data_IF_294899637078
#
_entry.id   IF_294899637078
#
_cell.length_a   1.000
_cell.length_b   1.000
_cell.length_c   1.000
_cell.angle_alpha   90.00
_cell.angle_beta   90.00
_cell.angle_gamma   90.00
#
_symmetry.space_group_name_H-M   'P 1'
#
loop_
_entity.id
_entity.type
_entity.pdbx_description
1 polymer ?
#
# COMPACT_ATOMS: atom_id res chain seq x y z
N UNK A 1 -16.46 -38.18 64.53
CA UNK A 1 -16.66 -37.66 63.10
C UNK A 1 -15.37 -36.83 63.38
N UNK A 2 -14.88 -37.03 61.97
CA UNK A 2 -13.40 -36.38 61.65
C UNK A 2 -14.29 -35.15 60.65
N UNK A 3 -14.00 -33.91 60.91
CA UNK A 3 -14.22 -32.71 59.85
C UNK A 3 -12.76 -32.72 59.18
N UNK A 4 -12.86 -33.02 57.56
CA UNK A 4 -11.80 -32.70 56.42
C UNK A 4 -12.21 -31.58 55.93
N UNK A 5 -11.02 -30.55 56.66
CA UNK A 5 -10.58 -29.35 55.76
C UNK A 5 -10.25 -29.50 54.76
N UNK A 6 -10.86 -29.13 53.51
CA UNK A 6 -10.55 -28.98 51.56
C UNK A 6 -10.21 -28.11 51.68
N UNK A 7 -8.96 -27.66 51.59
CA UNK A 7 -7.81 -25.95 51.26
C UNK A 7 -8.01 -25.73 49.95
N UNK A 8 -8.73 -25.21 49.31
CA UNK A 8 -8.77 -24.83 47.71
C UNK A 8 -7.89 -23.80 47.75
N UNK A 9 -6.46 -23.59 47.27
CA UNK A 9 -5.64 -23.27 47.00
C UNK A 9 -6.26 -23.23 45.78
N UNK A 10 -6.97 -21.77 45.46
CA UNK A 10 -6.78 -20.95 44.14
C UNK A 10 -5.32 -20.27 43.51
N UNK A 11 -5.07 -21.09 42.84
CA UNK A 11 -3.46 -20.63 41.87
C UNK A 11 -4.08 -19.42 41.54
N UNK A 12 -4.31 -17.86 41.60
CA UNK A 12 -4.45 -17.05 40.46
C UNK A 12 -3.26 -17.69 40.13
N UNK A 13 -3.24 -17.57 38.64
CA UNK A 13 -2.11 -17.63 37.39
C UNK A 13 -2.41 -16.49 37.41
N UNK A 14 -1.71 -15.19 37.70
CA UNK A 14 -1.72 -13.47 37.51
C UNK A 14 -0.46 -14.00 36.12
N UNK A 15 -1.19 -14.63 35.51
CA UNK A 15 -0.70 -14.37 33.45
C UNK A 15 -1.04 -12.83 33.34
N UNK A 16 0.58 -12.70 33.88
CA UNK A 16 1.18 -11.17 33.31
C UNK A 16 1.71 -11.45 31.83
N UNK A 17 0.33 -11.17 31.26
CA UNK A 17 0.21 -11.09 29.78
C UNK A 17 1.01 -9.50 29.57
N UNK A 18 2.63 -10.40 29.25
CA UNK A 18 3.74 -9.58 28.28
C UNK A 18 2.73 -8.53 27.28
N UNK A 19 2.59 -7.44 27.77
CA UNK A 19 1.99 -6.39 27.03
C UNK A 19 2.32 -6.65 25.33
N UNK A 20 1.55 -7.17 25.02
CA UNK A 20 1.99 -7.28 23.50
C UNK A 20 3.01 -5.87 22.75
N UNK A 21 4.12 -6.00 22.11
CA UNK A 21 4.27 -4.32 21.52
C UNK A 21 3.28 -4.10 20.26
N UNK A 22 2.65 -3.19 20.30
CA UNK A 22 1.73 -2.20 19.07
C UNK A 22 2.81 -1.02 18.93
N UNK A 23 3.04 -0.66 17.56
CA UNK A 23 3.78 0.66 17.45
C UNK A 23 2.54 1.65 17.72
N UNK A 24 1.24 1.47 17.45
CA UNK A 24 -0.05 2.72 17.69
C UNK A 24 0.43 3.26 18.63
N UNK A 25 0.37 1.99 20.36
CA UNK A 25 0.31 2.73 21.45
C UNK A 25 1.47 3.46 21.65
N UNK A 26 2.56 3.42 21.24
CA UNK A 26 3.75 3.83 21.83
C UNK A 26 3.84 5.35 21.37
N UNK A 27 3.77 6.21 21.86
CA UNK A 27 3.62 7.30 22.30
C UNK A 27 5.11 7.76 22.29
N UNK A 28 6.13 7.62 22.92
CA UNK A 28 7.06 7.80 23.54
C UNK A 28 8.63 6.95 22.75
N UNK A 29 9.17 6.98 21.73
CA UNK A 29 10.26 5.84 22.03
C UNK A 29 10.98 5.82 23.23
N UNK A 30 10.98 4.33 23.09
CA UNK A 30 11.66 3.35 24.16
C UNK A 30 12.27 2.41 23.54
N UNK A 31 13.88 2.30 23.41
CA UNK A 31 14.27 1.05 22.48
C UNK A 31 14.33 -0.32 23.33
N UNK A 32 14.21 -0.34 24.80
CA UNK A 32 14.08 -1.31 25.72
C UNK A 32 12.71 -2.20 25.58
N UNK A 33 11.95 -1.56 24.35
CA UNK A 33 10.85 -2.14 24.38
C UNK A 33 11.13 -3.36 23.09
N UNK A 34 12.27 -3.92 22.79
CA UNK A 34 12.69 -4.42 21.64
C UNK A 34 14.03 -5.36 22.70
N UNK A 35 14.14 -5.18 23.76
CA UNK A 35 15.18 -6.37 25.03
C UNK A 35 14.74 -7.54 24.45
N UNK A 36 13.04 -7.99 24.30
CA UNK A 36 12.80 -9.68 24.13
C UNK A 36 12.83 -9.87 22.53
N UNK A 37 13.28 -8.88 21.55
CA UNK A 37 13.71 -9.11 20.42
C UNK A 37 15.19 -9.82 20.22
N UNK A 38 15.04 -11.02 18.79
CA UNK A 38 16.29 -11.28 18.15
C UNK A 38 16.62 -10.23 17.16
N UNK A 39 17.96 -10.04 17.13
CA UNK A 39 18.61 -9.42 15.73
C UNK A 39 18.09 -9.77 15.15
N UNK A 40 17.75 -9.29 13.50
CA UNK A 40 17.47 -10.34 12.75
C UNK A 40 18.53 -10.18 11.58
N UNK A 41 19.88 -11.18 11.56
CA UNK A 41 20.77 -11.01 10.75
C UNK A 41 20.61 -11.82 9.30
N UNK A 42 19.28 -11.77 9.00
CA UNK A 42 18.61 -12.01 7.25
C UNK A 42 19.47 -10.19 6.63
N UNK A 43 19.17 -9.08 7.41
CA UNK A 43 19.58 -7.75 6.98
C UNK A 43 20.95 -8.10 7.13
N UNK A 44 22.24 -7.30 6.33
CA UNK A 44 23.37 -6.67 6.52
C UNK A 44 23.06 -5.76 7.19
N UNK A 45 24.15 -5.83 8.53
CA UNK A 45 24.42 -4.38 9.07
C UNK A 45 24.79 -3.09 8.71
N UNK A 46 23.86 -2.24 8.51
CA UNK A 46 24.18 -0.42 8.10
C UNK A 46 24.13 0.12 9.30
N UNK A 47 25.47 1.14 9.25
CA UNK A 47 25.43 2.27 10.30
C UNK A 47 23.89 2.53 10.69
N UNK A 48 23.57 3.32 12.02
CA UNK A 48 22.41 3.62 11.94
C UNK A 48 21.08 2.36 11.65
N UNK A 49 21.21 1.79 11.36
CA UNK A 49 20.06 0.39 11.22
C UNK A 49 19.59 -0.35 11.79
N UNK A 50 19.36 -0.64 12.84
CA UNK A 50 18.98 -1.90 13.41
C UNK A 50 17.83 -3.05 12.87
N UNK A 51 17.98 -4.23 13.05
CA UNK A 51 17.10 -5.36 12.79
C UNK A 51 16.87 -6.21 13.77
N UNK A 52 15.29 -6.09 13.83
CA UNK A 52 14.92 -7.14 14.96
C UNK A 52 13.34 -8.05 14.63
N UNK A 53 13.17 -9.10 15.27
CA UNK A 53 12.80 -10.29 14.89
C UNK A 53 11.86 -10.85 16.04
N UNK A 54 10.60 -11.17 15.90
CA UNK A 54 9.65 -11.61 16.76
C UNK A 54 8.96 -12.80 15.99
N UNK A 55 9.18 -13.84 16.11
CA UNK A 55 7.81 -15.02 14.96
C UNK A 55 7.90 -14.32 13.72
N UNK A 56 6.96 -14.07 13.33
CA UNK A 56 6.73 -13.79 11.97
C UNK A 56 6.79 -11.79 12.01
N UNK A 57 6.94 -11.21 12.90
CA UNK A 57 7.00 -9.48 13.11
C UNK A 57 8.57 -9.34 12.69
N UNK A 58 8.87 -7.92 11.96
CA UNK A 58 10.11 -7.44 11.99
C UNK A 58 9.91 -6.10 12.57
N UNK A 59 10.88 -5.50 13.10
CA UNK A 59 11.18 -3.57 12.98
C UNK A 59 12.72 -3.75 12.20
N UNK A 60 12.36 -2.44 11.45
CA UNK A 60 13.81 -1.90 11.57
C UNK A 60 13.60 -0.13 12.08
N UNK A 61 14.64 -0.49 12.73
CA UNK A 61 14.91 1.17 13.58
C UNK A 61 15.90 2.04 12.61
N UNK A 62 15.60 3.20 11.92
CA UNK A 62 16.54 3.90 11.43
C UNK A 62 16.72 5.01 11.79
N UNK A 63 18.18 5.35 12.09
CA UNK A 63 18.34 6.46 13.13
C UNK A 63 18.62 7.47 12.30
N UNK A 64 18.24 9.06 12.25
CA UNK A 64 18.63 9.84 11.65
C UNK A 64 19.22 11.35 12.56
N UNK A 65 20.62 11.27 12.77
CA UNK A 65 21.15 11.95 13.41
C UNK A 65 20.82 13.54 12.56
N UNK A 66 20.63 13.95 11.57
CA UNK A 66 20.69 14.84 10.40
C UNK A 66 19.28 15.80 11.27
N UNK A 67 18.61 14.81 11.13
CA UNK A 67 16.91 15.74 11.54
C UNK A 67 16.36 15.17 12.90
N UNK A 68 17.17 14.46 13.57
CA UNK A 68 17.21 14.17 14.73
C UNK A 68 16.00 13.62 15.18
N UNK A 69 16.02 12.36 14.36
CA UNK A 69 14.65 11.58 14.34
C UNK A 69 15.03 10.07 14.50
N UNK A 70 14.01 9.15 15.18
CA UNK A 70 14.36 7.96 15.03
C UNK A 70 13.42 7.40 13.69
N UNK A 71 13.01 6.78 13.04
CA UNK A 71 12.29 6.25 12.31
C UNK A 71 12.08 4.44 12.64
N UNK A 72 11.17 4.07 13.09
CA UNK A 72 10.51 2.93 13.21
C UNK A 72 9.38 2.00 12.21
N UNK A 73 10.01 1.15 11.44
CA UNK A 73 8.74 0.33 10.60
C UNK A 73 8.54 -1.03 11.17
N UNK A 74 7.58 -1.41 11.30
CA UNK A 74 6.78 -2.84 11.87
C UNK A 74 6.23 -3.60 10.32
N UNK A 75 6.82 -4.57 10.34
CA UNK A 75 6.47 -5.19 9.01
C UNK A 75 5.83 -6.57 9.48
N UNK A 76 5.71 -7.64 9.12
CA UNK A 76 5.52 -9.16 8.76
C UNK A 76 5.67 -9.74 7.70
N UNK A 77 6.39 -11.19 8.21
CA UNK A 77 6.09 -11.37 6.79
C UNK A 77 5.79 -12.02 5.97
N UNK A 78 4.66 -12.62 6.80
CA UNK A 78 3.28 -13.00 5.85
C UNK A 78 2.45 -12.45 5.32
N UNK A 79 2.48 -10.86 5.86
CA UNK A 79 1.17 -10.23 5.30
C UNK A 79 1.72 -8.74 4.49
N UNK A 80 1.87 -8.06 3.77
CA UNK A 80 1.93 -6.82 2.89
C UNK A 80 1.37 -5.40 4.18
N UNK A 81 0.93 -5.60 5.13
CA UNK A 81 0.70 -4.32 6.02
C UNK A 81 2.04 -3.93 6.32
N UNK A 82 2.41 -2.69 6.85
CA UNK A 82 3.56 -2.06 7.55
C UNK A 82 2.76 -1.15 8.12
N UNK A 83 3.41 -1.10 9.48
CA UNK A 83 3.35 0.05 10.15
C UNK A 83 4.65 1.40 10.28
N UNK A 84 4.67 2.74 10.95
CA UNK A 84 5.22 3.45 10.40
C UNK A 84 4.98 4.61 11.76
N UNK A 85 6.54 4.80 12.69
CA UNK A 85 6.46 5.88 13.38
C UNK A 85 7.61 6.38 13.53
N UNK A 86 7.60 7.70 13.70
CA UNK A 86 8.98 8.48 13.57
C UNK A 86 8.68 9.02 15.27
N UNK A 87 9.81 9.55 15.66
CA UNK A 87 10.02 9.76 17.12
C UNK A 87 11.44 10.87 16.79
N UNK A 88 11.15 12.19 17.82
CA UNK A 88 12.15 12.89 17.87
C UNK A 88 13.40 12.31 18.92
N UNK A 89 14.80 12.37 18.72
CA UNK A 89 15.40 11.59 19.37
C UNK A 89 15.78 12.34 20.55
N UNK A 90 16.01 13.67 20.67
CA UNK A 90 15.99 14.43 21.94
C UNK A 90 14.76 14.37 22.92
N UNK A 91 13.59 14.70 22.19
CA UNK A 91 11.95 14.14 23.26
C UNK A 91 11.86 13.32 23.47
N UNK A 92 12.44 11.87 22.52
CA UNK A 92 11.64 10.91 22.90
C UNK A 92 10.04 10.99 22.00
N UNK A 93 9.43 11.86 21.82
CA UNK A 93 7.77 12.36 21.68
C UNK A 93 7.95 11.57 20.21
N UNK A 94 6.32 10.76 19.80
CA UNK A 94 6.39 10.24 18.71
C UNK A 94 5.75 12.13 17.45
N UNK A 95 6.51 11.98 16.43
CA UNK A 95 6.02 12.77 15.34
C UNK A 95 5.71 12.58 14.21
N UNK A 96 5.24 11.11 14.05
CA UNK A 96 4.56 10.79 12.88
C UNK A 96 4.16 9.15 13.16
N UNK A 97 2.98 8.98 12.59
CA UNK A 97 2.33 7.18 12.65
C UNK A 97 1.47 7.44 11.55
N UNK A 98 1.44 6.61 11.07
CA UNK A 98 0.93 5.90 9.88
C UNK A 98 0.97 4.34 9.47
N UNK A 99 0.33 3.58 8.22
CA UNK A 99 0.15 2.70 7.82
C UNK A 99 -0.02 2.55 6.28
N UNK A 100 1.06 1.30 5.68
CA UNK A 100 0.84 0.69 4.25
C UNK A 100 0.65 -0.33 4.14
N UNK A 101 -0.06 -0.36 2.76
CA UNK A 101 -0.64 -1.70 2.22
C UNK A 101 0.18 -1.57 0.96
N UNK A 102 1.50 -2.97 1.24
CA UNK A 102 2.48 -2.78 -0.05
C UNK A 102 3.25 -1.89 0.42
N UNK A 103 3.43 -1.00 -0.79
CA UNK A 103 4.10 0.30 -0.60
C UNK A 103 2.94 1.32 -1.11
N UNK A 104 1.75 1.27 -0.64
CA UNK A 104 0.80 2.47 -0.66
C UNK A 104 0.17 2.77 0.97
N UNK A 105 0.65 4.03 1.30
CA UNK A 105 0.24 4.53 2.23
C UNK A 105 -1.54 4.66 2.27
N UNK A 106 -1.98 4.31 3.37
CA UNK A 106 -3.28 4.32 3.38
C UNK A 106 -4.15 4.79 4.75
N UNK A 107 -5.55 4.83 5.09
CA UNK A 107 -5.71 5.20 6.12
C UNK A 107 -5.45 6.67 6.55
N UNK A 108 -5.25 6.83 7.92
CA UNK A 108 -5.01 8.48 8.81
C UNK A 108 -3.57 8.47 9.06
N UNK A 109 -2.84 9.27 8.19
CA UNK A 109 -1.65 9.61 9.22
C UNK A 109 -1.35 10.76 9.61
N UNK A 110 -0.98 11.08 11.00
CA UNK A 110 -0.72 11.59 12.07
C UNK A 110 0.64 12.76 12.41
N UNK A 111 0.71 13.98 12.31
CA UNK A 111 1.72 14.39 12.32
C UNK A 111 1.62 14.95 13.60
N UNK A 112 2.71 15.04 14.48
CA UNK A 112 2.79 15.91 15.70
C UNK A 112 4.16 16.57 15.74
N UNK A 113 3.60 17.72 16.83
CA UNK A 113 5.31 18.85 16.84
C UNK A 113 6.20 18.13 18.05
N UNK A 114 7.09 18.10 17.98
CA UNK A 114 7.96 17.73 18.77
C UNK A 114 7.90 17.61 20.76
N UNK A 115 6.22 18.07 20.97
CA UNK A 115 5.94 18.21 22.47
C UNK A 115 4.55 17.51 22.30
N UNK A 116 4.11 17.02 21.12
CA UNK A 116 3.26 15.79 20.70
C UNK A 116 2.11 16.04 20.41
N UNK A 117 2.05 17.59 20.33
CA UNK A 117 0.45 18.61 19.65
C UNK A 117 0.06 17.72 18.39
N UNK A 118 -0.83 17.06 18.21
CA UNK A 118 -1.74 17.08 16.79
C UNK A 118 -1.16 18.34 16.00
N UNK A 119 -0.61 17.97 14.65
CA UNK A 119 -0.68 19.42 13.81
C UNK A 119 -1.29 19.04 12.61
N UNK A 120 -1.07 18.10 11.77
CA UNK A 120 -2.13 17.66 10.93
C UNK A 120 -2.36 16.15 10.67
N UNK A 121 -3.29 15.82 10.01
CA UNK A 121 -3.77 14.76 9.62
C UNK A 121 -3.86 14.41 8.48
N UNK A 122 -3.65 13.47 7.55
CA UNK A 122 -3.61 13.32 5.97
C UNK A 122 -4.44 11.81 5.93
N UNK A 123 -5.90 12.03 5.32
CA UNK A 123 -6.46 10.80 5.10
C UNK A 123 -5.97 10.14 3.63
N UNK A 124 -5.42 9.27 3.83
CA UNK A 124 -4.65 8.81 2.16
C UNK A 124 -5.55 8.05 1.39
N UNK A 125 -6.46 7.93 1.99
CA UNK A 125 -7.83 7.26 0.92
C UNK A 125 -8.87 8.11 0.60
N UNK A 126 -8.46 9.47 0.52
CA UNK A 126 -9.52 10.35 0.22
C UNK A 126 -9.66 10.64 -1.07
N UNK A 127 -8.80 10.53 -1.92
CA UNK A 127 -9.58 10.34 -3.35
C UNK A 127 -9.59 8.92 -3.70
N UNK A 128 -9.39 7.74 -3.03
CA UNK A 128 -9.66 6.82 -3.63
C UNK A 128 -11.15 6.06 -2.73
N UNK A 129 -12.47 6.25 -3.75
CA UNK A 129 -13.69 5.96 -2.96
C UNK A 129 -14.11 4.58 -3.17
N UNK A 130 -13.21 3.86 -4.01
CA UNK A 130 -12.84 2.30 -3.91
C UNK A 130 -11.79 1.70 -3.26
N UNK A 131 -11.77 1.72 -1.86
CA UNK A 131 -11.17 1.54 -0.86
C UNK A 131 -9.93 0.20 -1.33
N UNK A 132 -9.07 -0.04 -0.42
CA UNK A 132 -8.19 -1.51 -0.36
C UNK A 132 -9.25 -2.49 0.15
N UNK A 133 -9.86 -2.29 0.70
CA UNK A 133 -10.32 -3.43 1.31
C UNK A 133 -11.53 -4.12 -0.02
N UNK A 134 -11.92 -3.19 -0.68
CA UNK A 134 -12.69 -3.60 -1.55
C UNK A 134 -12.22 -4.19 -2.98
N UNK A 135 -10.76 -3.93 -3.04
CA UNK A 135 -9.74 -4.03 -4.12
C UNK A 135 -9.13 -5.29 -3.67
N UNK A 136 -8.99 -5.59 -2.32
CA UNK A 136 -8.78 -6.56 -1.63
C UNK A 136 -9.59 -8.02 -2.10
N UNK A 137 -10.84 -7.93 -1.84
CA UNK A 137 -12.17 -8.54 -2.23
C UNK A 137 -12.72 -8.72 -3.46
N UNK A 138 -12.32 -7.41 -4.72
CA UNK A 138 -12.13 -7.79 -5.76
C UNK A 138 -11.29 -8.83 -6.59
N UNK A 139 -10.23 -8.37 -5.82
CA UNK A 139 -9.16 -9.73 -6.59
C UNK A 139 -8.87 -10.56 -6.08
N UNK A 140 -9.32 -11.02 -5.18
CA UNK A 140 -10.13 -12.39 -4.40
C UNK A 140 -11.06 -13.18 -5.19
N UNK A 141 -11.94 -12.27 -5.75
CA UNK A 141 -13.12 -12.80 -6.17
C UNK A 141 -12.83 -13.17 -8.17
N UNK A 142 -12.01 -12.24 -8.51
CA UNK A 142 -12.12 -12.30 -9.95
C UNK A 142 -10.57 -13.30 -10.07
N UNK A 143 -9.88 -13.24 -9.40
CA UNK A 143 -8.30 -13.19 -9.76
C UNK A 143 -8.31 -14.87 -8.76
N UNK A 144 -8.76 -15.00 -7.64
CA UNK A 144 -8.58 -16.30 -6.83
C UNK A 144 -7.37 -15.95 -5.97
N UNK A 145 -6.59 -14.73 -6.06
CA UNK A 145 -5.49 -14.81 -5.25
C UNK A 145 -5.77 -13.23 -3.98
N UNK A 146 -5.47 -13.97 -2.97
CA UNK A 146 -5.63 -13.40 -1.65
C UNK A 146 -4.23 -12.17 -1.46
N UNK A 147 -4.18 -10.97 -2.11
CA UNK A 147 -3.57 -9.75 -1.74
C UNK A 147 -3.01 -9.88 -0.23
N UNK A 148 -3.66 -10.32 0.74
CA UNK A 148 -3.80 -10.02 2.16
C UNK A 148 -1.91 -11.03 2.20
N UNK A 149 -1.83 -11.95 1.68
CA UNK A 149 -0.73 -12.67 1.77
C UNK A 149 -0.07 -12.58 0.90
N UNK A 150 1.65 -12.41 1.46
CA UNK A 150 2.29 -12.02 0.39
C UNK A 150 3.36 -13.01 -0.23
N UNK A 151 2.97 -14.72 0.17
CA UNK A 151 3.04 -15.95 -0.57
C UNK A 151 2.09 -15.80 -1.94
N UNK A 152 0.64 -15.09 -2.22
CA UNK A 152 0.20 -15.06 -2.95
C UNK A 152 0.87 -14.29 -4.24
N UNK A 153 0.56 -14.17 -5.61
CA UNK A 153 1.63 -13.56 -6.62
C UNK A 153 0.93 -12.31 -7.05
N UNK A 154 0.53 -11.58 -5.96
CA UNK A 154 -0.16 -10.04 -6.19
C UNK A 154 0.93 -8.94 -5.60
N UNK A 155 0.56 -7.89 -6.41
CA UNK A 155 1.28 -6.90 -5.97
C UNK A 155 0.33 -5.72 -6.51
N UNK A 156 0.21 -4.55 -5.60
CA UNK A 156 -0.31 -3.28 -6.47
C UNK A 156 0.27 -1.97 -5.59
N UNK A 157 0.09 -1.44 -6.33
CA UNK A 157 0.63 0.05 -6.35
C UNK A 157 -0.54 1.10 -6.44
N UNK A 158 -0.62 2.36 -6.28
CA UNK A 158 -1.31 3.65 -6.58
C UNK A 158 -0.29 4.18 -6.89
N UNK A 159 -1.44 5.13 -8.27
CA UNK A 159 -0.98 6.77 -9.12
C UNK A 159 -1.76 7.46 -9.71
N UNK A 160 -1.62 8.54 -9.53
CA UNK A 160 -2.54 9.55 -9.67
C UNK A 160 -1.71 10.11 -11.36
N UNK A 161 -2.59 10.47 -12.58
CA UNK A 161 -2.58 11.27 -13.61
C UNK A 161 -3.74 12.09 -13.66
N UNK A 162 -3.24 13.69 -13.91
CA UNK A 162 -4.09 14.61 -13.80
C UNK A 162 -5.84 14.53 -13.47
N UNK A 163 -5.22 14.49 -11.85
CA UNK A 163 -6.41 14.70 -10.85
C UNK A 163 -7.59 13.18 -10.88
N UNK A 164 -6.82 12.27 -11.98
CA UNK A 164 -7.58 10.85 -11.65
C UNK A 164 -6.75 9.75 -10.69
N UNK A 165 -7.08 8.97 -9.92
CA UNK A 165 -7.11 7.84 -8.90
C UNK A 165 -6.68 6.34 -9.84
N UNK A 166 -5.62 5.93 -9.89
CA UNK A 166 -5.76 4.17 -10.30
C UNK A 166 -5.14 3.31 -9.38
N UNK A 167 -5.75 2.13 -9.14
CA UNK A 167 -4.85 1.33 -8.68
C UNK A 167 -4.09 0.47 -9.93
N UNK A 168 -2.55 0.28 -10.16
CA UNK A 168 -2.00 -0.92 -10.37
C UNK A 168 -2.18 -2.49 -9.91
N UNK A 169 -2.14 -2.91 -10.62
CA UNK A 169 -2.40 -4.53 -9.63
C UNK A 169 -1.65 -5.34 -10.77
N UNK A 170 -0.58 -6.19 -10.23
CA UNK A 170 0.72 -6.64 -10.80
C UNK A 170 0.08 -8.39 -10.27
N UNK A 171 -0.34 -9.28 -11.18
CA UNK A 171 -0.52 -10.43 -10.83
C UNK A 171 0.50 -11.25 -11.45
N UNK A 172 1.74 -12.03 -10.45
CA UNK A 172 3.20 -12.61 -11.32
C UNK A 172 2.50 -14.01 -11.27
N UNK A 173 3.12 -15.18 -12.36
CA UNK A 173 2.73 -16.15 -12.81
C UNK A 173 3.74 -17.34 -11.87
N UNK A 174 3.34 -18.53 -11.50
CA UNK A 174 4.49 -19.59 -11.21
C UNK A 174 5.40 -19.28 -11.57
N UNK A 175 5.99 -19.28 -13.36
CA UNK A 175 7.18 -18.92 -13.90
C UNK A 175 7.01 -17.87 -14.51
N UNK A 176 8.31 -16.97 -14.14
CA UNK A 176 8.03 -15.46 -14.43
C UNK A 176 8.67 -15.63 -16.16
N UNK A 177 9.18 -16.49 -16.59
CA UNK A 177 10.26 -16.16 -17.73
C UNK A 177 9.40 -17.32 -18.71
N UNK A 178 8.87 -18.37 -18.49
CA UNK A 178 7.34 -19.03 -19.36
C UNK A 178 6.15 -18.28 -19.49
N UNK A 179 5.36 -17.78 -18.17
CA UNK A 179 3.89 -17.28 -18.38
C UNK A 179 4.09 -15.71 -18.16
N UNK A 180 3.31 -15.16 -18.58
CA UNK A 180 3.06 -13.72 -18.32
C UNK A 180 2.81 -12.82 -17.31
N UNK A 181 3.66 -12.18 -16.83
CA UNK A 181 3.15 -11.11 -15.77
C UNK A 181 2.23 -10.06 -16.23
N UNK A 182 0.48 -10.48 -15.25
CA UNK A 182 -0.40 -9.06 -16.08
C UNK A 182 -0.60 -8.73 -15.21
N UNK A 183 -1.17 -6.95 -15.74
CA UNK A 183 -0.61 -6.01 -15.35
C UNK A 183 -1.98 -5.02 -15.73
N UNK A 184 -2.55 -5.03 -14.64
CA UNK A 184 -4.42 -4.22 -14.14
C UNK A 184 -4.98 -2.72 -14.17
N UNK A 185 -4.74 -1.99 -15.13
CA UNK A 185 -4.98 -0.71 -14.07
C UNK A 185 -6.85 -0.78 -13.91
N UNK A 186 -6.90 -0.13 -12.53
CA UNK A 186 -8.20 0.38 -12.28
C UNK A 186 -8.40 1.13 -11.79
N UNK A 187 -9.69 1.29 -11.78
CA UNK A 187 -10.47 3.01 -11.55
C UNK A 187 -10.59 2.79 -9.70
N UNK A 188 -9.70 4.16 -9.46
CA UNK A 188 -9.48 4.04 -8.13
C UNK A 188 -10.87 4.78 -7.23
N UNK A 189 -12.06 4.95 -8.59
CA UNK A 189 -13.11 5.84 -7.75
C UNK A 189 -14.25 4.36 -7.76
N UNK A 190 -14.05 3.81 -9.06
CA UNK A 190 -15.65 2.56 -9.24
C UNK A 190 -14.72 1.45 -9.00
N UNK A 191 -13.79 1.10 -8.80
CA UNK A 191 -12.93 -0.27 -8.99
C UNK A 191 -13.14 -0.70 -10.29
N UNK A 192 -13.19 -0.42 -11.23
CA UNK A 192 -13.66 -0.86 -12.86
C UNK A 192 -11.89 -0.97 -13.48
N UNK A 193 -12.01 -2.19 -14.22
CA UNK A 193 -11.13 -2.52 -14.94
C UNK A 193 -10.68 -1.64 -16.34
N UNK A 194 -10.04 -1.08 -16.43
CA UNK A 194 -9.83 -0.03 -17.61
C UNK A 194 -9.22 -0.10 -18.76
N UNK A 195 -7.68 -1.03 -18.11
CA UNK A 195 -6.49 -1.67 -18.96
C UNK A 195 -6.34 -2.92 -17.95
N UNK A 196 -5.99 -3.65 -19.11
CA UNK A 196 -5.16 -4.89 -18.97
C UNK A 196 -3.84 -5.37 -20.03
N UNK A 197 -3.03 -5.58 -19.76
CA UNK A 197 -1.95 -6.27 -20.45
C UNK A 197 -0.93 -7.27 -19.83
N UNK A 198 -0.56 -7.85 -20.65
CA UNK A 198 0.50 -9.19 -20.32
C UNK A 198 1.46 -8.61 -21.22
N UNK A 199 2.58 -9.27 -20.12
CA UNK A 199 4.33 -9.20 -19.96
C UNK A 199 4.59 -10.08 -20.01
N UNK A 200 5.83 -10.57 -20.89
CA UNK A 200 6.78 -11.80 -21.30
C UNK A 200 7.82 -11.05 -20.66
N UNK A 201 8.81 -11.40 -19.48
CA UNK A 201 9.62 -11.42 -18.93
C UNK A 201 11.06 -11.93 -20.12
N UNK A 202 11.35 -11.23 -21.25
CA UNK A 202 12.60 -12.02 -21.85
C UNK A 202 13.87 -11.58 -21.59
N UNK A 203 15.15 -11.96 -21.57
CA UNK A 203 15.64 -11.81 -21.34
C UNK A 203 16.82 -11.04 -22.70
N UNK A 204 16.92 -9.67 -21.56
CA UNK A 204 17.39 -8.35 -22.87
C UNK A 204 16.44 -8.10 -23.58
N UNK A 205 15.34 -8.09 -23.65
CA UNK A 205 14.06 -7.29 -24.26
C UNK A 205 14.03 -5.73 -23.77
N UNK A 206 13.61 -5.33 -24.53
CA UNK A 206 12.89 -3.79 -24.02
C UNK A 206 12.16 -3.83 -23.00
N UNK A 207 12.09 -2.92 -21.88
CA UNK A 207 10.96 -3.08 -20.59
C UNK A 207 9.91 -2.46 -21.23
N UNK A 208 9.06 -3.06 -21.54
CA UNK A 208 7.42 -2.50 -21.46
C UNK A 208 6.88 -1.63 -20.51
N UNK A 209 6.56 -0.71 -20.33
CA UNK A 209 5.97 0.49 -19.11
C UNK A 209 4.31 -0.03 -19.31
N UNK A 210 3.76 -0.73 -18.58
CA UNK A 210 2.28 -1.10 -18.36
C UNK A 210 1.47 0.72 -17.97
N UNK A 211 1.94 1.20 -17.24
CA UNK A 211 1.68 2.34 -16.91
C UNK A 211 1.54 3.74 -18.12
N UNK A 212 2.65 3.33 -18.46
CA UNK A 212 2.85 4.22 -19.76
C UNK A 212 1.89 3.71 -21.16
N UNK A 213 1.59 2.84 -21.48
CA UNK A 213 0.72 1.76 -22.40
C UNK A 213 -0.33 2.23 -22.13
N UNK A 214 -1.08 2.17 -20.58
CA UNK A 214 -2.41 2.78 -20.57
C UNK A 214 -2.36 4.29 -20.85
N UNK A 215 -1.68 5.03 -20.43
CA UNK A 215 -1.95 6.44 -20.24
C UNK A 215 -1.34 6.51 -21.55
N UNK A 216 -0.83 6.21 -22.52
CA UNK A 216 -1.00 6.62 -24.37
C UNK A 216 -2.78 5.99 -24.38
N UNK A 217 -3.30 4.85 -24.37
CA UNK A 217 -4.61 3.95 -24.49
C UNK A 217 -5.46 5.76 -23.99
N UNK A 218 -5.56 6.03 -23.22
CA UNK A 218 -6.53 7.04 -22.44
C UNK A 218 -6.58 8.30 -23.84
N UNK A 219 -5.14 8.42 -24.09
CA UNK A 219 -5.08 9.90 -25.13
C UNK A 219 -5.46 9.59 -26.13
N UNK A 220 -5.41 8.24 -26.92
CA UNK A 220 -6.04 8.04 -28.09
C UNK A 220 -7.73 7.54 -27.96
N UNK A 221 -8.18 7.51 -27.11
CA UNK A 221 -9.93 6.90 -26.70
C UNK A 221 -9.96 8.75 -26.71
N UNK A 222 -9.48 9.63 -26.13
CA UNK A 222 -9.93 11.28 -25.96
C UNK A 222 -9.42 11.97 -27.32
N UNK A 223 -8.81 11.25 -28.22
CA UNK A 223 -8.70 11.67 -29.45
C UNK A 223 -10.12 12.24 -30.53
N UNK A 224 -10.69 13.43 -30.79
CA UNK A 224 -11.86 13.75 -31.35
C UNK A 224 -11.66 12.81 -32.37
N UNK A 225 -12.80 11.92 -32.67
CA UNK A 225 -13.30 10.90 -34.15
C UNK A 225 -13.39 11.93 -34.84
N UNK A 226 -12.70 11.51 -36.28
CA UNK A 226 -12.70 11.98 -37.55
C UNK A 226 -13.13 11.62 -38.58
N UNK A 227 -13.77 11.81 -39.51
CA UNK A 227 -14.61 11.39 -40.48
C UNK A 227 -14.11 12.37 -41.94
N UNK A 228 -13.38 11.29 -42.97
CA UNK A 228 -13.25 11.57 -43.97
C UNK A 228 -14.09 11.89 -45.07
N UNK A 229 -14.37 13.54 -45.12
CA UNK A 229 -15.64 13.61 -46.09
C UNK A 229 -15.03 14.54 -47.77
N UNK A 230 -15.11 14.17 -48.54
CA UNK A 230 -14.99 15.17 -49.56
C UNK A 230 -13.72 15.22 -49.56
N UNK A 231 -12.62 14.52 -49.15
CA UNK A 231 -10.99 14.88 -49.32
C UNK A 231 -10.63 15.82 -48.18
N UNK A 232 -11.67 16.21 -47.04
CA UNK A 232 -11.53 16.66 -45.95
C UNK A 232 -11.49 16.48 -44.79
N UNK A 233 -10.33 16.14 -43.70
CA UNK A 233 -10.85 15.67 -42.45
C UNK A 233 -11.86 16.61 -41.40
N UNK A 234 -13.20 16.05 -40.65
CA UNK A 234 -13.42 16.95 -39.84
C UNK A 234 -13.97 15.87 -38.71
N UNK A 235 -14.26 16.58 -37.87
CA UNK A 235 -14.48 16.23 -36.25
C UNK A 235 -16.20 15.70 -35.82
N UNK A 236 -16.63 14.90 -35.75
CA UNK A 236 -18.07 14.29 -35.40
C UNK A 236 -18.52 15.47 -35.54
N UNK A 237 -18.37 16.14 -33.87
CA UNK A 237 -18.90 17.34 -33.91
C UNK A 237 -18.94 18.53 -34.65
N UNK A 238 -17.91 18.56 -36.08
CA UNK A 238 -18.25 19.55 -36.77
C UNK A 238 -19.10 18.94 -38.08
N UNK A 239 -19.03 17.83 -38.07
CA UNK A 239 -19.84 16.81 -39.13
C UNK A 239 -21.46 17.26 -38.93
N UNK A 240 -21.64 17.27 -37.28
CA UNK A 240 -23.39 17.16 -36.98
C UNK A 240 -23.40 18.05 -36.74
N UNK A 241 -22.98 19.48 -36.61
CA UNK A 241 -23.03 20.77 -36.58
C UNK A 241 -23.39 21.55 -38.08
N UNK A 242 -22.71 20.74 -39.08
CA UNK A 242 -23.03 20.99 -40.81
C UNK A 242 -23.80 20.60 -41.36
N UNK A 243 -24.88 19.46 -40.83
CA UNK A 243 -25.68 18.76 -41.19
C UNK A 243 -26.86 19.40 -40.45
N UNK A 244 -27.08 20.01 -39.68
CA UNK A 244 -28.45 20.87 -38.15
C UNK A 244 -28.35 21.90 -39.42
N UNK A 245 -27.27 22.24 -40.26
CA UNK A 245 -27.14 23.94 -40.40
C UNK A 245 -28.10 23.93 -42.01
N UNK A 246 -27.93 22.58 -42.88
CA UNK A 246 -28.30 22.34 -43.99
C UNK A 246 -29.85 21.69 -44.12
N UNK A 247 -30.29 21.35 -43.00
CA UNK A 247 -31.54 21.14 -42.63
C UNK A 247 -32.66 22.27 -42.30
N UNK A 248 -32.21 23.61 -41.97
CA UNK A 248 -32.93 24.86 -41.39
C UNK A 248 -32.72 25.28 -42.57
N UNK A 249 -32.23 25.38 -43.87
CA UNK A 249 -32.35 26.34 -44.98
C UNK A 249 -33.09 25.50 -46.15
#
# INVERSE_FOLDING_TARGET
>A
MKTFYLYIVLLFSLGCKAQEFDLRGMKRFDEKVFKDWEVDTQYVPIEDVQYFKKGNRRIQLLYDYNDNEVRIEESDTITPYTRWATYNLETKIQTTIGQSFFNIDYGIWRFYSKIGKLEREINEDENYKFSIRQLIEKVKKEYHINLELKEERGYVSRFNKNGKYYYHLILFPKDIYDEPTQHIMIDGQTGKNLFKTDIIHQRGGSRRDPVYEFLESLKEKNKPKTTAFHGKTYTEEALLGAVVIKNLN
#
